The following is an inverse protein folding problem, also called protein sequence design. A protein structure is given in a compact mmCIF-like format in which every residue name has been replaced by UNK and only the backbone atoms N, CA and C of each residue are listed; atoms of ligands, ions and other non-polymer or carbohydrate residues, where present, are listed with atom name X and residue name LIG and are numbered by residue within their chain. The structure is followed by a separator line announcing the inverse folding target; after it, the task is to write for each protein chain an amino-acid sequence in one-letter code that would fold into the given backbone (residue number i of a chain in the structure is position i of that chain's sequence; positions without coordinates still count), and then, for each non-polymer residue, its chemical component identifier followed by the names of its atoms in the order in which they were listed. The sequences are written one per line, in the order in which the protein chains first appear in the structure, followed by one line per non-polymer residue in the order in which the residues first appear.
data_IF_090313549467
#
_entry.id   IF_090313549467
#
_cell.length_a   1.000
_cell.length_b   1.000
_cell.length_c   1.000
_cell.angle_alpha   90.00
_cell.angle_beta   90.00
_cell.angle_gamma   90.00
#
_symmetry.space_group_name_H-M   'P 1'
#
loop_
_entity.id
_entity.type
_entity.pdbx_description
1 polymer ?
#
# COMPACT_ATOMS: atom_id res chain seq x y z
N UNK A 1 -12.97 -9.23 -12.98
CA UNK A 1 -13.05 -7.96 -13.22
C UNK A 1 -12.73 -7.34 -11.94
N UNK A 2 -12.51 -6.47 -12.45
CA UNK A 2 -11.68 -5.01 -11.70
C UNK A 2 -12.72 -4.45 -10.35
N UNK A 3 -12.42 -4.24 -8.89
CA UNK A 3 -13.40 -4.72 -8.09
C UNK A 3 -13.90 -2.65 -7.81
N UNK A 4 -12.45 -2.10 -7.66
CA UNK A 4 -13.03 -0.25 -7.14
C UNK A 4 -13.80 0.40 -8.57
N UNK A 5 -14.36 1.48 -8.02
CA UNK A 5 -14.82 2.72 -9.07
C UNK A 5 -13.44 3.27 -9.36
N UNK A 6 -14.01 3.47 -11.02
CA UNK A 6 -13.36 4.08 -12.25
C UNK A 6 -13.50 5.59 -11.80
N UNK A 7 -12.30 6.82 -11.68
CA UNK A 7 -12.03 7.76 -11.83
C UNK A 7 -12.26 8.61 -13.35
N UNK A 8 -13.63 8.32 -13.89
CA UNK A 8 -13.54 8.91 -15.59
C UNK A 8 -14.64 8.06 -16.19
N UNK A 9 -15.40 7.43 -15.55
CA UNK A 9 -16.39 6.37 -15.98
C UNK A 9 -15.90 5.15 -16.54
N UNK A 10 -16.84 4.23 -16.90
CA UNK A 10 -16.85 3.15 -17.78
C UNK A 10 -16.36 3.00 -19.03
N UNK A 11 -16.42 4.40 -19.31
CA UNK A 11 -16.14 4.41 -20.69
C UNK A 11 -14.63 4.16 -21.42
N UNK A 12 -13.73 4.71 -20.48
CA UNK A 12 -12.34 5.19 -20.71
C UNK A 12 -11.69 4.23 -20.32
N UNK A 13 -11.92 2.39 -20.88
CA UNK A 13 -10.86 1.96 -20.26
C UNK A 13 -9.47 1.81 -20.61
N UNK A 14 -9.15 2.31 -21.41
CA UNK A 14 -7.53 3.19 -22.18
C UNK A 14 -6.81 3.95 -21.33
N UNK A 15 -7.43 4.29 -20.75
CA UNK A 15 -6.85 5.41 -19.91
C UNK A 15 -6.44 5.49 -18.74
N UNK A 16 -8.01 4.65 -17.80
CA UNK A 16 -8.18 4.74 -16.54
C UNK A 16 -7.60 2.84 -16.52
N UNK A 17 -6.80 2.87 -16.11
CA UNK A 17 -5.40 1.55 -16.07
C UNK A 17 -6.53 1.05 -14.34
N UNK A 18 -7.30 1.79 -13.87
CA UNK A 18 -7.78 1.36 -12.58
C UNK A 18 -8.97 0.41 -13.04
N UNK A 19 -9.52 0.55 -13.96
CA UNK A 19 -11.19 0.08 -14.83
C UNK A 19 -10.54 -1.42 -15.86
N UNK A 20 -9.74 -1.14 -17.05
CA UNK A 20 -9.90 -2.23 -17.86
C UNK A 20 -9.13 -3.23 -17.66
N UNK A 21 -8.62 -3.50 -16.51
CA UNK A 21 -7.74 -5.24 -15.82
C UNK A 21 -9.23 -5.18 -15.16
N UNK A 22 -9.08 -6.73 -14.74
CA UNK A 22 -9.95 -7.66 -13.68
C UNK A 22 -8.76 -7.43 -11.96
N UNK A 23 -8.93 -6.35 -11.89
CA UNK A 23 -8.15 -6.03 -10.81
C UNK A 23 -8.64 -6.82 -9.73
N UNK A 24 -7.98 -7.56 -8.77
CA UNK A 24 -7.93 -8.06 -7.93
C UNK A 24 -7.41 -7.54 -6.89
N UNK A 25 -7.64 -7.01 -5.54
CA UNK A 25 -6.85 -6.44 -4.72
C UNK A 25 -6.05 -7.61 -4.16
N UNK A 26 -4.89 -6.99 -3.59
CA UNK A 26 -3.84 -8.44 -3.36
C UNK A 26 -3.93 -8.92 -2.32
N UNK A 27 -4.99 -8.59 -1.26
CA UNK A 27 -5.66 -9.37 -0.25
C UNK A 27 -6.90 -10.56 -0.93
N UNK A 28 -7.37 -10.44 -2.23
CA UNK A 28 -7.71 -11.49 -2.82
C UNK A 28 -6.97 -12.44 -3.56
N UNK A 29 -5.73 -12.32 -3.56
CA UNK A 29 -4.75 -13.85 -3.70
C UNK A 29 -4.76 -14.66 -2.57
N UNK A 30 -5.26 -14.48 -1.47
CA UNK A 30 -5.21 -15.17 0.04
C UNK A 30 -6.65 -15.00 0.26
N UNK A 31 -7.96 -15.10 -1.06
CA UNK A 31 -8.97 -15.72 -0.34
C UNK A 31 -9.30 -16.94 0.19
N UNK A 32 -8.55 -17.78 -0.51
CA UNK A 32 -8.41 -19.22 -0.28
C UNK A 32 -8.23 -19.86 0.75
N UNK A 33 -7.12 -19.14 1.31
CA UNK A 33 -6.22 -19.06 2.84
C UNK A 33 -7.01 -18.80 3.71
N UNK A 34 -7.68 -17.39 3.35
CA UNK A 34 -8.44 -16.95 5.17
C UNK A 34 -10.01 -16.93 5.07
N UNK A 35 -10.37 -17.40 6.45
CA UNK A 35 -11.59 -18.05 7.01
C UNK A 35 -13.01 -16.41 6.79
N UNK A 36 -12.38 -15.12 7.00
CA UNK A 36 -13.12 -14.14 7.46
C UNK A 36 -12.08 -13.02 6.92
N UNK A 37 -12.71 -11.60 6.39
CA UNK A 37 -12.36 -10.30 6.02
C UNK A 37 -11.76 -9.70 6.89
N UNK A 38 -12.42 -9.71 8.26
CA UNK A 38 -11.44 -9.19 9.73
C UNK A 38 -9.92 -9.04 9.98
N UNK A 39 -9.48 -10.15 9.46
CA UNK A 39 -8.00 -10.51 9.38
C UNK A 39 -7.52 -8.86 8.67
N UNK A 40 -7.90 -8.92 7.96
CA UNK A 40 -7.17 -7.52 6.95
C UNK A 40 -7.59 -5.86 7.80
N UNK A 41 -8.39 -6.07 9.36
CA UNK A 41 -8.42 -5.20 9.98
C UNK A 41 -7.82 -5.30 11.13
N UNK A 42 -6.84 -3.70 11.17
CA UNK A 42 -6.16 -3.75 12.38
C UNK A 42 -6.83 -3.88 13.90
N UNK A 43 -7.18 -4.53 14.62
CA UNK A 43 -7.86 -4.59 15.90
C UNK A 43 -7.52 -3.37 16.72
N UNK A 44 -6.85 -2.39 16.66
CA UNK A 44 -6.58 -1.28 17.44
C UNK A 44 -7.84 -0.21 17.08
N UNK A 45 -7.64 -0.32 15.44
CA UNK A 45 -8.04 0.45 15.09
C UNK A 45 -8.71 0.39 13.21
N UNK A 46 -10.20 -0.48 13.78
CA UNK A 46 -10.71 -1.27 12.29
C UNK A 46 -11.05 0.06 11.49
N UNK A 47 -11.55 1.52 12.00
CA UNK A 47 -12.20 2.21 10.73
C UNK A 47 -11.04 2.97 9.98
N UNK A 48 -9.60 2.80 10.18
CA UNK A 48 -8.57 3.63 9.76
C UNK A 48 -8.41 3.28 8.57
N UNK A 49 -8.57 2.69 8.03
CA UNK A 49 -8.19 1.87 6.79
C UNK A 49 -8.91 2.40 5.15
N UNK A 50 -9.20 1.63 4.16
CA UNK A 50 -9.94 2.04 3.09
C UNK A 50 -11.85 2.23 3.61
N UNK A 51 -12.14 3.86 3.14
CA UNK A 51 -13.59 3.82 3.02
C UNK A 51 -14.55 2.76 2.47
N UNK A 52 -15.45 2.24 2.75
CA UNK A 52 -16.48 1.67 1.74
C UNK A 52 -17.25 1.86 0.82
N UNK A 53 -17.80 3.51 1.69
CA UNK A 53 -18.78 4.43 1.18
C UNK A 53 -18.21 5.37 0.97
N UNK A 54 -18.74 6.65 0.14
CA UNK A 54 -18.69 8.21 -0.13
C UNK A 54 -19.74 8.65 1.11
N UNK A 55 -18.96 9.87 0.88
CA UNK A 55 -20.10 11.25 1.89
C UNK A 55 -21.42 10.71 1.68
N UNK A 56 -21.85 10.43 0.64
CA UNK A 56 -23.48 10.16 0.34
C UNK A 56 -24.29 8.50 0.47
N UNK A 57 -22.94 7.69 0.96
CA UNK A 57 -23.54 6.67 1.49
C UNK A 57 -23.48 5.52 -0.19
N UNK A 58 -22.68 6.35 -1.16
CA UNK A 58 -22.86 5.42 -2.19
C UNK A 58 -21.42 4.14 -1.96
N UNK A 59 -21.62 3.00 -2.32
CA UNK A 59 -20.58 2.24 -2.45
C UNK A 59 -19.10 2.59 -3.30
N UNK A 60 -17.69 2.48 -2.65
CA UNK A 60 -16.73 2.71 -3.41
C UNK A 60 -16.32 1.72 -4.34
N UNK A 61 -16.72 1.18 -4.82
CA UNK A 61 -16.63 -0.32 -5.53
C UNK A 61 -17.31 -0.63 -6.05
N UNK A 62 -17.05 -1.57 -7.18
CA UNK A 62 -18.31 -1.78 -8.29
C UNK A 62 -19.02 -3.37 -7.80
N UNK A 63 -17.94 -3.95 -7.04
CA UNK A 63 -18.52 -5.38 -6.49
C UNK A 63 -18.32 -5.36 -4.77
N UNK A 64 -19.05 -5.92 -3.86
CA UNK A 64 -18.76 -6.24 -2.66
C UNK A 64 -17.87 -7.49 -2.30
N UNK A 65 -16.56 -7.80 -1.98
CA UNK A 65 -15.76 -8.54 -1.33
C UNK A 65 -16.96 -9.72 -0.51
N UNK A 66 -16.67 -10.88 -1.16
CA UNK A 66 -17.74 -11.37 -0.25
C UNK A 66 -19.32 -11.25 0.27
N UNK A 67 -20.13 -10.73 -0.52
CA UNK A 67 -21.04 -10.16 -0.15
C UNK A 67 -21.48 -9.03 0.11
N UNK A 68 -20.29 -8.46 0.66
CA UNK A 68 -20.50 -7.24 2.43
C UNK A 68 -19.47 -5.99 2.05
N UNK A 69 -19.81 -4.77 1.10
CA UNK A 69 -19.52 -3.60 0.97
C UNK A 69 -18.40 -3.28 2.37
N UNK A 70 -18.60 -3.75 3.25
CA UNK A 70 -18.14 -3.51 4.87
C UNK A 70 -16.64 -4.85 4.50
N UNK A 71 -16.74 -5.72 3.84
CA UNK A 71 -14.83 -6.14 3.43
C UNK A 71 -14.19 -5.39 2.43
N UNK A 72 -14.68 -4.16 1.64
CA UNK A 72 -13.67 -3.42 1.50
C UNK A 72 -12.88 -2.66 2.65
N UNK A 73 -13.24 -2.36 3.48
CA UNK A 73 -12.44 -2.14 4.84
C UNK A 73 -11.55 -2.86 4.93
N UNK A 74 -10.35 -2.26 4.39
CA UNK A 74 -8.92 -3.11 4.94
C UNK A 74 -7.73 -1.57 5.05
N UNK A 75 -7.28 -2.42 6.10
CA UNK A 75 -6.35 -1.39 7.17
C UNK A 75 -4.97 -1.96 7.04
N UNK A 76 -4.32 -2.70 5.77
CA UNK A 76 -3.26 -3.30 5.29
C UNK A 76 -3.42 -3.13 3.85
N UNK A 77 -1.86 -2.47 3.41
CA UNK A 77 -2.00 -2.72 2.07
C UNK A 77 -0.44 -2.46 1.89
N UNK A 78 -0.26 -3.03 0.01
CA UNK A 78 0.65 -3.37 -0.28
C UNK A 78 1.76 -2.69 -1.04
N UNK A 79 3.52 -3.03 -0.49
CA UNK A 79 4.36 -2.02 -1.25
C UNK A 79 4.25 -2.44 -2.93
N UNK A 80 3.78 -1.05 -3.70
CA UNK A 80 3.79 -1.88 -4.89
C UNK A 80 5.14 -2.40 -5.17
N UNK A 81 6.54 -2.17 -5.30
CA UNK A 81 7.47 -2.45 -5.50
C UNK A 81 7.74 -4.05 -4.97
N UNK A 82 6.73 -4.86 -4.16
CA UNK A 82 6.93 -5.72 -4.03
C UNK A 82 6.06 -7.08 -4.74
N UNK A 83 5.09 -5.97 -5.84
CA UNK A 83 4.16 -6.94 -6.69
C UNK A 83 4.54 -6.29 -8.12
N UNK A 84 5.26 -4.98 -8.51
CA UNK A 84 5.35 -4.71 -9.73
C UNK A 84 6.13 -5.65 -10.19
N UNK A 85 6.03 -5.84 -11.78
CA UNK A 85 6.78 -6.59 -12.60
C UNK A 85 7.71 -5.82 -13.27
N UNK A 86 7.91 -4.72 -13.70
CA UNK A 86 7.92 -3.59 -13.83
C UNK A 86 8.33 -2.38 -13.18
N UNK A 87 9.10 -1.40 -12.77
CA UNK A 87 9.27 -0.06 -12.28
C UNK A 87 9.54 0.46 -13.01
N UNK A 88 8.88 1.84 -13.24
CA UNK A 88 9.64 3.21 -14.11
C UNK A 88 9.97 3.94 -12.47
N UNK A 89 10.78 4.76 -12.32
CA UNK A 89 11.20 5.83 -11.54
C UNK A 89 11.29 7.12 -11.92
N UNK A 90 9.97 7.71 -11.16
CA UNK A 90 10.12 8.94 -11.17
C UNK A 90 11.25 10.26 -9.94
N UNK A 91 12.00 10.29 -10.61
CA UNK A 91 13.01 10.37 -9.59
C UNK A 91 13.11 11.76 -8.99
N UNK A 92 12.01 12.58 -9.83
CA UNK A 92 12.20 14.43 -9.61
C UNK A 92 10.63 14.35 -8.52
N UNK A 93 9.68 13.33 -8.81
CA UNK A 93 8.37 13.69 -8.14
C UNK A 93 8.52 13.68 -6.66
N UNK A 94 7.77 14.86 -6.00
CA UNK A 94 8.12 14.86 -4.31
C UNK A 94 7.38 14.00 -3.90
N UNK A 95 6.27 13.48 -4.54
CA UNK A 95 4.85 12.57 -3.57
C UNK A 95 4.91 11.20 -3.49
N UNK A 96 5.77 10.57 -5.11
CA UNK A 96 5.94 9.47 -5.44
C UNK A 96 6.37 8.73 -6.45
N UNK A 97 7.17 8.12 -6.06
CA UNK A 97 8.87 8.16 -6.99
C UNK A 97 8.19 6.82 -8.21
N UNK A 98 7.17 6.16 -8.26
CA UNK A 98 6.45 5.47 -9.17
C UNK A 98 5.52 6.11 -10.64
N UNK A 99 6.06 5.68 -11.75
CA UNK A 99 5.68 6.40 -12.96
C UNK A 99 4.98 5.09 -13.61
N UNK A 100 4.50 4.39 -12.76
CA UNK A 100 3.58 3.22 -13.69
C UNK A 100 2.77 2.70 -12.29
N UNK A 101 2.04 1.65 -12.67
CA UNK A 101 0.92 1.05 -11.45
C UNK A 101 0.81 -0.25 -11.80
N UNK A 102 1.38 -0.84 -12.70
CA UNK A 102 1.09 -2.28 -13.30
C UNK A 102 2.11 -3.44 -12.56
N UNK A 103 0.83 -3.98 -11.40
CA UNK A 103 1.37 -4.66 -10.82
C UNK A 103 0.49 -6.21 -10.65
N UNK A 104 1.23 -6.93 -11.46
CA UNK A 104 0.89 -8.98 -11.93
C UNK A 104 1.22 -9.84 -11.00
N UNK A 105 2.04 -9.20 -10.15
CA UNK A 105 3.04 -10.58 -9.21
C UNK A 105 4.13 -10.00 -9.16
N UNK A 106 5.16 -10.52 -8.36
CA UNK A 106 6.44 -10.73 -8.52
C UNK A 106 7.23 -12.27 -7.93
N UNK A 107 8.07 -12.63 -8.70
CA UNK A 107 8.38 -13.75 -7.57
C UNK A 107 9.51 -13.29 -6.73
N UNK A 108 9.11 -14.34 -5.46
CA UNK A 108 9.87 -14.27 -4.31
C UNK A 108 11.45 -14.47 -4.85
N UNK A 109 12.17 -14.97 -6.16
CA UNK A 109 13.36 -15.07 -6.49
C UNK A 109 13.51 -14.15 -7.15
N UNK A 110 13.19 -13.21 -7.35
CA UNK A 110 13.33 -11.90 -8.13
C UNK A 110 13.76 -10.97 -7.14
N UNK A 111 13.58 -10.96 -5.71
CA UNK A 111 14.42 -10.31 -4.69
C UNK A 111 15.92 -10.84 -4.39
N UNK A 112 17.04 -9.95 -4.44
CA UNK A 112 18.48 -10.45 -3.92
C UNK A 112 18.10 -10.43 -1.99
N UNK A 113 17.15 -9.71 -1.32
CA UNK A 113 17.16 -9.88 -0.15
C UNK A 113 15.65 -9.57 0.47
N UNK A 114 14.53 -10.64 0.09
CA UNK A 114 13.63 -10.53 0.76
C UNK A 114 13.41 -10.49 2.10
N UNK A 115 14.11 -10.46 3.24
CA UNK A 115 14.17 -10.47 4.16
C UNK A 115 14.02 -8.74 4.47
N UNK A 116 14.54 -7.74 3.45
CA UNK A 116 15.05 -6.59 3.52
C UNK A 116 14.10 -5.62 3.02
N UNK A 117 12.63 -6.80 2.40
CA UNK A 117 12.25 -5.89 1.56
C UNK A 117 10.76 -5.89 2.31
N UNK A 118 10.23 -4.53 2.72
CA UNK A 118 8.51 -4.80 3.19
C UNK A 118 7.67 -5.40 2.21
N UNK A 119 6.78 -5.90 2.15
CA UNK A 119 5.78 -6.07 0.97
C UNK A 119 4.49 -5.48 1.86
N UNK A 120 4.19 -5.48 3.19
CA UNK A 120 2.69 -5.65 3.66
C UNK A 120 2.80 -4.30 5.15
N UNK A 121 2.07 -3.43 5.22
CA UNK A 121 2.04 -2.12 6.00
C UNK A 121 0.59 -2.12 6.75
N UNK A 122 0.56 -1.57 7.86
CA UNK A 122 -0.30 -0.82 7.70
C UNK A 122 -0.50 0.57 6.85
N UNK A 123 -2.20 1.06 6.50
CA UNK A 123 -2.62 1.94 5.51
C UNK A 123 -3.63 2.59 6.32
N UNK A 124 -3.76 3.78 6.40
CA UNK A 124 -4.39 5.30 6.74
C UNK A 124 -5.13 5.32 5.66
N UNK A 125 -6.27 5.20 5.27
CA UNK A 125 -7.47 5.98 4.21
C UNK A 125 -7.31 5.36 2.73
N UNK A 126 -6.39 4.86 2.78
CA UNK A 126 -5.49 4.73 0.98
C UNK A 126 -6.27 3.11 0.35
N UNK A 127 -6.86 3.85 -0.67
CA UNK A 127 -6.78 2.43 -1.44
C UNK A 127 -6.26 1.38 -1.07
N UNK A 128 -7.21 0.00 -0.91
CA UNK A 128 -6.73 -1.22 -0.41
C UNK A 128 -5.28 -1.79 -1.28
N UNK A 129 -4.74 -1.07 -2.26
CA UNK A 129 -4.18 -1.80 -3.76
C UNK A 129 -2.91 -1.56 -3.41
N UNK A 130 -2.48 -2.06 -4.99
CA UNK A 130 -1.23 -1.83 -5.11
C UNK A 130 -0.43 -0.09 -5.56
N UNK A 131 -0.89 0.80 -4.46
CA UNK A 131 -0.28 2.31 -4.60
C UNK A 131 0.80 2.06 -3.75
N UNK A 132 1.21 3.65 -3.75
CA UNK A 132 2.55 4.28 -2.91
C UNK A 132 1.96 3.74 -1.32
N UNK A 133 2.18 2.74 -0.89
CA UNK A 133 1.95 2.68 0.38
C UNK A 133 2.81 3.11 1.55
N UNK A 134 3.91 4.07 1.14
CA UNK A 134 5.23 4.40 1.68
C UNK A 134 3.85 5.81 2.74
N UNK A 135 3.51 6.40 1.52
CA UNK A 135 2.49 7.66 1.68
C UNK A 135 1.43 7.61 2.58
N UNK A 136 0.77 6.52 2.81
CA UNK A 136 -0.14 6.02 3.32
C UNK A 136 -0.10 5.25 4.66
N UNK A 137 1.08 4.77 5.21
CA UNK A 137 1.27 4.33 6.49
C UNK A 137 0.78 4.88 7.83
N UNK A 138 0.28 3.84 8.52
CA UNK A 138 -0.36 4.19 9.51
C UNK A 138 0.74 4.67 10.71
N UNK A 139 0.95 5.69 10.96
CA UNK A 139 1.56 5.72 12.31
C UNK A 139 0.84 6.39 13.39
N UNK A 140 -0.65 6.41 13.24
CA UNK A 140 -1.01 6.99 14.61
C UNK A 140 -1.40 6.56 15.59
N UNK A 141 -1.21 4.68 15.53
CA UNK A 141 -1.56 3.76 16.40
C UNK A 141 0.05 2.73 16.95
N UNK A 142 -0.11 1.99 17.57
CA UNK A 142 1.04 0.98 18.21
C UNK A 142 2.38 1.83 18.07
N UNK A 143 2.22 3.02 19.28
CA UNK A 143 3.74 3.65 20.15
C UNK A 143 4.10 4.41 19.00
N UNK A 144 3.21 4.80 17.77
CA UNK A 144 3.54 5.40 16.59
C UNK A 144 4.87 4.59 15.73
N UNK A 145 4.32 3.27 15.26
CA UNK A 145 5.03 2.33 14.69
C UNK A 145 4.09 1.60 13.93
N UNK A 146 4.38 0.61 13.49
CA UNK A 146 3.31 -0.39 12.81
C UNK A 146 3.91 -1.87 12.46
N UNK A 147 3.26 -2.74 12.24
CA UNK A 147 3.99 -4.27 11.98
C UNK A 147 4.05 -3.88 10.57
N UNK A 148 5.45 -4.63 10.26
CA UNK A 148 5.98 -4.03 8.82
C UNK A 148 5.83 -6.25 8.49
N UNK A 149 5.49 -6.88 7.22
CA UNK A 149 5.68 -7.76 6.99
C UNK A 149 6.56 -7.93 5.34
N UNK A 150 7.60 -8.19 5.69
CA UNK A 150 8.83 -8.56 4.44
C UNK A 150 8.36 -9.47 3.23
N UNK A 151 9.25 -9.39 2.04
CA UNK A 151 8.82 -10.31 1.17
C UNK A 151 9.23 -11.50 1.49
N UNK A 152 9.94 -12.26 2.63
CA UNK A 152 10.23 -13.67 2.68
C UNK A 152 9.18 -13.96 3.42
N UNK A 153 7.81 -13.18 4.14
CA UNK A 153 6.79 -13.49 5.26
C UNK A 153 6.72 -13.15 6.19
N UNK A 154 7.81 -13.02 7.02
CA UNK A 154 8.32 -12.60 8.36
C UNK A 154 7.98 -11.27 8.68
N UNK A 155 7.59 -10.76 10.10
CA UNK A 155 7.02 -9.57 10.51
C UNK A 155 7.48 -9.21 11.33
N UNK A 156 8.03 -7.76 11.37
CA UNK A 156 8.69 -6.96 12.37
C UNK A 156 8.14 -5.36 13.16
N UNK A 157 7.68 -5.38 14.07
CA UNK A 157 7.39 -3.93 14.35
C UNK A 157 8.61 -3.06 14.27
N UNK A 158 7.88 -1.76 13.56
CA UNK A 158 9.39 -0.54 13.70
C UNK A 158 8.66 0.96 13.28
N UNK A 159 9.61 1.80 13.80
CA UNK A 159 8.72 3.62 13.15
C UNK A 159 9.22 3.27 11.63
N UNK A 160 8.05 4.13 10.99
CA UNK A 160 8.14 4.67 9.55
C UNK A 160 10.17 5.21 9.09
N UNK A 161 10.14 5.89 9.78
CA UNK A 161 11.68 6.56 9.67
C UNK A 161 13.02 5.17 9.83
N UNK A 162 12.64 4.42 10.72
CA UNK A 162 13.58 3.15 10.99
C UNK A 162 13.74 2.34 9.84
N UNK A 163 12.70 2.37 8.74
CA UNK A 163 12.45 1.59 7.50
C UNK A 163 13.03 2.66 6.30
N UNK A 164 13.54 3.63 6.77
CA UNK A 164 13.77 4.33 5.59
C UNK A 164 15.44 4.95 5.88
N UNK A 165 15.80 5.11 7.13
CA UNK A 165 17.06 5.46 7.49
C UNK A 165 17.78 4.42 8.87
N UNK A 166 18.63 3.91 8.72
CA UNK A 166 19.77 3.86 7.66
C UNK A 166 19.90 2.99 6.60
N UNK A 167 18.74 2.00 6.55
CA UNK A 167 18.50 1.17 5.39
C UNK A 167 17.19 1.49 4.80
N UNK A 168 17.04 1.94 3.38
CA UNK A 168 15.62 2.07 3.02
C UNK A 168 15.28 0.47 2.90
N UNK A 169 13.71 -0.13 3.73
CA UNK A 169 13.55 -1.32 3.67
C UNK A 169 12.21 -1.38 2.19
N UNK A 170 12.03 -0.78 1.58
CA UNK A 170 11.20 -0.59 0.86
C UNK A 170 11.14 -0.66 -0.86
N UNK A 171 12.63 -0.93 -0.67
CA UNK A 171 13.10 -1.23 -2.26
C UNK A 171 13.86 -2.32 -2.22
N UNK A 172 14.21 -3.01 -3.11
CA UNK A 172 15.29 -3.94 -3.33
C UNK A 172 17.02 -3.74 -3.14
N UNK A 173 17.59 -3.87 -2.53
CA UNK A 173 19.10 -3.60 -2.69
C UNK A 173 19.70 -3.40 -4.11
N UNK A 174 19.26 -4.42 -4.35
CA UNK A 174 19.84 -4.27 -6.07
C UNK A 174 19.32 -3.04 -6.97
N UNK A 175 18.54 -2.39 -6.26
CA UNK A 175 18.05 -1.34 -7.56
C UNK A 175 18.27 0.33 -6.42
N UNK A 176 19.82 0.32 -6.61
CA UNK A 176 19.59 1.34 -5.98
C UNK A 176 18.98 3.03 -5.82
N UNK A 177 18.71 3.35 -7.50
CA UNK A 177 17.64 4.50 -7.85
C UNK A 177 16.76 4.47 -7.33
N UNK A 178 15.77 3.26 -7.20
CA UNK A 178 14.40 3.27 -6.17
C UNK A 178 14.90 3.57 -5.06
N UNK A 179 15.65 2.87 -4.31
CA UNK A 179 16.48 3.22 -3.19
C UNK A 179 16.26 4.54 -2.57
N UNK A 180 17.07 5.39 -3.18
CA UNK A 180 17.75 6.92 -3.23
C UNK A 180 15.86 7.66 -3.33
N UNK A 181 15.26 7.20 -4.11
CA UNK A 181 14.07 8.22 -4.55
C UNK A 181 13.08 7.75 -3.25
N UNK A 182 12.47 6.56 -3.36
CA UNK A 182 11.88 6.16 -1.89
C UNK A 182 12.64 6.61 -0.39
N UNK A 183 14.11 7.23 -0.59
CA UNK A 183 14.38 8.06 0.44
C UNK A 183 14.42 9.35 0.43
N UNK A 184 14.01 10.23 -0.45
CA UNK A 184 13.62 11.19 -1.08
C UNK A 184 12.43 11.76 -0.72
N UNK A 185 11.33 10.95 -1.22
CA UNK A 185 10.43 11.88 -1.43
C UNK A 185 9.23 11.44 -0.08
N UNK A 186 9.92 10.25 0.60
CA UNK A 186 9.27 10.19 2.08
C UNK A 186 9.92 10.37 3.22
N UNK A 187 11.16 11.03 2.93
CA UNK A 187 12.07 11.52 4.26
C UNK A 187 11.48 12.77 4.25
N UNK A 188 11.29 13.57 2.86
CA UNK A 188 10.74 14.86 2.78
C UNK A 188 9.32 14.74 3.24
N UNK A 189 8.07 13.80 2.83
CA UNK A 189 6.48 13.96 3.40
C UNK A 189 6.69 13.65 5.11
N UNK A 190 7.75 12.64 5.57
CA UNK A 190 7.46 12.34 7.20
C UNK A 190 8.08 13.91 7.78
N UNK A 191 8.61 14.40 7.10
CA UNK A 191 8.92 15.93 7.64
C UNK A 191 7.98 16.98 7.70
N UNK A 192 7.26 16.84 6.74
CA UNK A 192 6.42 18.01 5.77
C UNK A 192 5.01 18.29 5.99
N UNK A 193 4.61 16.67 5.97
CA UNK A 193 2.94 16.46 5.95
C UNK A 193 2.62 16.48 7.29
N UNK A 194 1.97 17.78 7.75
CA UNK A 194 1.37 17.53 9.04
C UNK A 194 0.84 16.45 9.77
N UNK A 195 -0.21 15.38 8.94
CA UNK A 195 -0.37 14.32 9.88
C UNK A 195 0.95 13.53 9.96
N UNK A 196 1.64 13.27 9.57
CA UNK A 196 2.73 12.42 9.16
C UNK A 196 3.74 12.63 10.27
N UNK A 197 4.19 14.20 10.68
CA UNK A 197 4.64 15.06 11.30
C UNK A 197 4.44 14.32 12.93
N UNK A 198 3.00 14.87 12.64
CA UNK A 198 2.41 14.73 14.22
C UNK A 198 1.90 13.27 14.76
N UNK A 199 1.90 12.13 14.11
CA UNK A 199 1.46 10.77 14.23
C UNK A 199 2.65 10.16 13.95
N UNK A 200 3.60 10.00 13.16
CA UNK A 200 4.95 9.29 12.94
C UNK A 200 5.93 9.92 13.50
N UNK A 201 5.86 11.30 13.94
CA UNK A 201 7.50 11.72 15.10
C UNK A 201 7.30 12.30 16.22
N UNK A 202 6.06 12.62 16.75
CA UNK A 202 5.51 13.18 17.46
C UNK A 202 5.74 14.66 18.17
N UNK A 203 5.90 15.38 16.87
CA UNK A 203 6.11 16.83 16.68
C UNK A 203 5.36 17.70 16.80
#
# INVERSE_FOLDING_TARGET
PGRYWCWGSRADFANNWDCGAPYAAWYDLIVPYKKNYAILRCPSRPNRGYVPFDENGNPTAEQAPGGSWENLRNTYAVNFYAVATNIIWNLTHPRSCYANWDARGKPLAAFSSPANVIAIAEAYGACPDIRNLVTTVDCGVHNRGSNYVFVDGHAKWMRIAATLNPANLWVDEWEPQGRACVANAYMNRLTTDARTVTECLGQ
#
